data_IF_905539260513
#
_entry.id   IF_905539260513
#
_cell.length_a   1.000
_cell.length_b   1.000
_cell.length_c   1.000
_cell.angle_alpha   90.00
_cell.angle_beta   90.00
_cell.angle_gamma   90.00
#
_symmetry.space_group_name_H-M   'P 1'
#
loop_
_entity.id
_entity.type
_entity.pdbx_description
1 polymer ?
#
# COMPACT_ATOMS: atom_id res chain seq x y z
N UNK A 1 -14.89 -31.70 24.39
CA UNK A 1 -14.51 -31.82 23.27
C UNK A 1 -14.09 -30.38 22.32
N UNK A 2 -13.27 -30.00 22.30
CA UNK A 2 -12.36 -29.17 21.35
C UNK A 2 -12.47 -28.95 20.10
N UNK A 3 -13.37 -28.61 19.56
CA UNK A 3 -13.13 -29.05 17.76
C UNK A 3 -11.95 -28.09 17.20
N UNK A 4 -11.01 -28.36 16.92
CA UNK A 4 -10.21 -27.70 16.17
C UNK A 4 -11.04 -27.43 14.68
N UNK A 5 -11.47 -25.88 14.40
CA UNK A 5 -11.75 -25.35 13.18
C UNK A 5 -10.47 -25.25 11.90
N UNK A 6 -10.85 -26.63 11.32
CA UNK A 6 -9.55 -26.75 9.98
C UNK A 6 -10.53 -25.14 8.96
N UNK A 7 -9.60 -24.08 9.38
CA UNK A 7 -9.95 -23.19 8.25
C UNK A 7 -9.48 -23.45 6.75
N UNK A 8 -8.67 -24.37 6.26
CA UNK A 8 -8.32 -25.11 5.01
C UNK A 8 -9.68 -25.91 4.77
N UNK A 9 -10.24 -26.55 5.18
CA UNK A 9 -11.74 -26.82 4.96
C UNK A 9 -12.81 -25.88 4.75
N UNK A 10 -12.78 -24.90 4.48
CA UNK A 10 -13.52 -23.30 4.45
C UNK A 10 -13.79 -23.30 3.39
N UNK A 11 -14.31 -22.66 2.72
CA UNK A 11 -14.86 -22.24 0.80
C UNK A 11 -14.21 -21.48 0.51
N UNK A 12 -13.74 -21.51 -0.37
CA UNK A 12 -12.42 -20.25 -1.00
C UNK A 12 -13.13 -18.98 -0.75
N UNK A 13 -14.09 -18.46 -1.24
CA UNK A 13 -14.77 -16.87 -0.89
C UNK A 13 -14.41 -16.67 0.30
N UNK A 14 -14.95 -17.76 1.38
CA UNK A 14 -14.61 -17.25 3.28
C UNK A 14 -13.70 -17.22 3.05
N UNK A 15 -12.22 -17.96 2.90
CA UNK A 15 -10.97 -17.60 3.38
C UNK A 15 -10.87 -16.49 2.49
N UNK A 16 -11.01 -15.95 0.98
CA UNK A 16 -10.98 -14.64 0.79
C UNK A 16 -11.29 -13.54 1.51
N UNK A 17 -12.56 -14.02 2.04
CA UNK A 17 -12.94 -12.65 2.89
C UNK A 17 -12.42 -12.41 3.78
N UNK A 18 -12.19 -13.31 4.86
CA UNK A 18 -11.46 -13.30 6.31
C UNK A 18 -9.92 -12.81 5.97
N UNK A 19 -9.17 -13.04 4.67
CA UNK A 19 -7.87 -12.42 4.26
C UNK A 19 -8.49 -10.80 4.05
N UNK A 20 -9.46 -10.53 3.61
CA UNK A 20 -9.35 -8.90 2.99
C UNK A 20 -9.58 -8.16 4.58
N UNK A 21 -10.04 -8.87 5.55
CA UNK A 21 -9.59 -8.27 6.45
C UNK A 21 -8.45 -8.51 7.35
N UNK A 22 -7.76 -8.98 7.25
CA UNK A 22 -6.34 -9.29 7.42
C UNK A 22 -5.13 -7.84 7.16
N UNK A 23 -3.69 -7.72 7.45
CA UNK A 23 -2.84 -7.46 6.59
C UNK A 23 -2.26 -7.45 5.70
N UNK A 24 -1.93 -6.76 4.83
CA UNK A 24 -1.21 -7.43 3.64
C UNK A 24 0.33 -8.50 4.10
N UNK A 25 0.58 -8.12 5.11
CA UNK A 25 1.83 -8.53 5.56
C UNK A 25 1.19 -10.03 6.28
N UNK A 26 0.10 -10.25 6.92
CA UNK A 26 -0.55 -11.53 7.25
C UNK A 26 -1.00 -12.35 6.42
N UNK A 27 -1.56 -11.56 5.44
CA UNK A 27 -2.15 -11.98 3.75
C UNK A 27 -1.04 -12.91 3.33
N UNK A 28 0.18 -12.57 3.19
CA UNK A 28 1.59 -12.97 2.53
C UNK A 28 1.87 -14.48 3.67
N UNK A 29 1.44 -14.29 4.69
CA UNK A 29 2.21 -15.29 5.57
C UNK A 29 0.91 -16.57 5.48
N UNK A 30 -0.06 -16.35 5.12
CA UNK A 30 -1.31 -17.14 5.19
C UNK A 30 -1.21 -17.89 4.26
N UNK A 31 -0.86 -17.30 3.08
CA UNK A 31 0.01 -17.77 1.35
C UNK A 31 0.50 -19.15 1.64
N UNK A 32 1.59 -19.11 2.69
CA UNK A 32 2.53 -20.55 3.13
C UNK A 32 1.71 -21.17 3.36
N UNK A 33 0.49 -21.38 4.47
CA UNK A 33 0.12 -22.10 5.06
C UNK A 33 -0.76 -23.29 4.54
N UNK A 34 -0.90 -23.29 3.56
CA UNK A 34 -2.06 -23.96 2.58
C UNK A 34 -2.29 -23.46 0.87
N UNK A 35 -2.27 -24.64 0.17
CA UNK A 35 -2.46 -24.22 -1.35
C UNK A 35 -4.03 -23.15 -1.00
N UNK A 36 -5.31 -23.63 -0.21
CA UNK A 36 -6.11 -22.96 -0.41
C UNK A 36 -6.14 -21.35 -0.05
N UNK A 37 -5.42 -20.90 0.93
CA UNK A 37 -4.75 -20.15 1.37
C UNK A 37 -3.92 -18.99 0.40
N UNK A 38 -3.12 -19.94 -0.16
CA UNK A 38 -2.19 -19.12 -1.25
C UNK A 38 -3.49 -18.72 -2.26
N UNK A 39 -4.39 -19.42 -2.99
CA UNK A 39 -4.77 -19.06 -4.11
C UNK A 39 -5.82 -18.26 -3.74
N UNK A 40 -6.41 -17.67 -2.48
CA UNK A 40 -7.13 -17.10 -2.24
C UNK A 40 -6.15 -15.40 -2.09
N UNK A 41 -4.83 -15.51 -1.42
CA UNK A 41 -4.24 -14.37 -1.32
C UNK A 41 -3.86 -13.83 -2.82
N UNK A 42 -4.13 -14.99 -3.76
CA UNK A 42 -3.40 -14.51 -5.32
C UNK A 42 -4.93 -13.53 -5.88
N UNK A 43 -5.99 -13.56 -4.79
CA UNK A 43 -6.83 -13.25 -5.67
C UNK A 43 -7.21 -11.82 -5.47
N UNK A 44 -7.84 -11.14 -6.70
CA UNK A 44 -7.63 -9.27 -6.48
C UNK A 44 -8.51 -8.72 -5.86
N UNK A 45 -9.37 -9.92 -5.35
CA UNK A 45 -10.55 -8.84 -4.22
C UNK A 45 -9.59 -9.02 -2.84
N UNK A 46 -9.06 -9.71 -2.35
CA UNK A 46 -7.75 -9.45 -1.02
C UNK A 46 -7.55 -8.07 -1.61
N UNK A 47 -6.88 -8.51 -2.52
CA UNK A 47 -6.26 -6.68 -2.75
C UNK A 47 -6.37 -5.65 -3.10
N UNK A 48 -7.48 -5.83 -3.20
CA UNK A 48 -8.71 -4.61 -3.52
C UNK A 48 -9.20 -3.79 -2.71
N UNK A 49 -9.10 -4.98 -1.15
CA UNK A 49 -9.58 -4.20 0.21
C UNK A 49 -8.54 -3.85 0.38
N UNK A 50 -7.19 -4.21 0.43
CA UNK A 50 -5.84 -3.26 0.82
C UNK A 50 -5.87 -2.22 0.01
N UNK A 51 -5.83 -1.88 -1.42
CA UNK A 51 -5.40 -0.81 -1.80
C UNK A 51 -6.91 0.69 -1.33
N UNK A 52 -6.54 1.46 -1.21
CA UNK A 52 -6.84 3.10 -1.40
C UNK A 52 -8.01 3.35 -2.05
N UNK A 53 -9.04 3.14 -1.42
CA UNK A 53 -10.27 3.72 -2.27
C UNK A 53 -10.37 4.61 -3.83
N UNK A 54 -9.19 5.68 -3.23
CA UNK A 54 -8.92 6.53 -3.88
C UNK A 54 -7.67 6.18 -5.01
N UNK A 55 -7.53 4.91 -5.18
CA UNK A 55 -5.91 4.37 -6.20
C UNK A 55 -6.38 5.15 -7.50
N UNK A 56 -7.60 4.49 -7.95
CA UNK A 56 -7.66 4.91 -9.30
C UNK A 56 -7.37 5.90 -10.04
N UNK A 57 -7.71 7.76 -9.13
CA UNK A 57 -7.62 8.84 -9.60
C UNK A 57 -5.98 9.39 -9.53
N UNK A 58 -5.32 8.27 -8.77
CA UNK A 58 -3.84 8.84 -8.68
C UNK A 58 -2.95 7.70 -9.25
N UNK A 59 -3.66 6.78 -10.04
CA UNK A 59 -2.43 5.91 -11.12
C UNK A 59 -2.75 6.67 -12.46
N UNK A 60 -1.51 6.54 -13.09
CA UNK A 60 -2.05 7.02 -14.43
C UNK A 60 -2.63 6.52 -15.31
N UNK A 61 -3.25 6.84 -16.57
CA UNK A 61 -3.88 5.42 -17.34
C UNK A 61 -2.99 4.78 -17.82
N UNK A 62 -1.78 5.44 -18.31
CA UNK A 62 -0.75 4.55 -18.93
C UNK A 62 0.41 3.25 -17.94
N UNK A 63 -0.28 3.28 -16.60
CA UNK A 63 0.30 2.20 -15.76
C UNK A 63 -0.51 0.71 -16.17
N UNK A 64 -1.13 0.03 -16.65
CA UNK A 64 -1.63 -1.47 -16.87
C UNK A 64 -0.67 -2.60 -15.93
N UNK A 65 -1.68 -3.19 -15.00
CA UNK A 65 -0.77 -3.85 -14.33
C UNK A 65 -1.45 -5.11 -14.47
N UNK A 66 -1.17 -5.87 -14.58
CA UNK A 66 -1.49 -7.64 -14.90
C UNK A 66 -2.91 -8.06 -13.56
N UNK A 67 -2.95 -7.46 -12.34
CA UNK A 67 -3.17 -7.56 -11.08
C UNK A 67 -2.78 -7.13 -10.58
N UNK A 68 -4.18 -6.95 -9.34
CA UNK A 68 -4.13 -5.73 -8.13
C UNK A 68 -2.84 -6.08 -7.14
N UNK A 69 -2.46 -7.34 -6.79
CA UNK A 69 -1.17 -7.37 -6.31
C UNK A 69 -0.38 -6.73 -6.94
N UNK A 70 0.09 -6.77 -7.84
CA UNK A 70 1.23 -6.17 -8.62
C UNK A 70 1.24 -4.77 -8.82
N UNK A 71 0.17 -4.11 -9.12
CA UNK A 71 -0.31 -2.92 -8.85
C UNK A 71 -0.23 -2.22 -6.91
N UNK A 72 -0.49 -3.01 -6.08
CA UNK A 72 -0.06 -2.88 -4.90
C UNK A 72 1.35 -2.92 -4.45
N UNK A 73 2.47 -3.80 -5.14
CA UNK A 73 3.43 -3.56 -5.00
C UNK A 73 4.08 -3.18 -5.49
N UNK A 74 3.83 -2.60 -6.81
CA UNK A 74 4.47 -1.29 -7.56
C UNK A 74 4.59 0.23 -6.67
N UNK A 75 3.23 0.31 -5.87
CA UNK A 75 3.25 1.33 -5.25
C UNK A 75 3.81 1.22 -3.71
N UNK A 76 4.48 0.25 -3.44
CA UNK A 76 5.48 0.13 -2.78
C UNK A 76 6.70 0.58 -2.62
N UNK A 77 7.35 -0.08 -4.17
CA UNK A 77 8.37 0.13 -4.15
C UNK A 77 8.67 1.57 -5.09
N UNK A 78 7.88 1.87 -6.11
CA UNK A 78 7.72 2.99 -6.51
C UNK A 78 6.99 4.04 -6.75
N UNK A 79 7.42 5.12 -5.88
CA UNK A 79 6.55 6.38 -5.42
C UNK A 79 5.94 6.89 -6.49
N UNK A 80 4.91 7.24 -6.35
CA UNK A 80 4.39 7.89 -7.62
C UNK A 80 4.11 9.60 -7.44
N UNK A 81 4.84 10.36 -8.13
CA UNK A 81 4.73 11.88 -8.09
C UNK A 81 3.22 12.32 -8.44
N UNK A 82 2.98 13.16 -7.51
CA UNK A 82 1.46 13.78 -7.44
C UNK A 82 1.31 15.40 -7.57
N UNK A 83 0.36 15.90 -7.64
CA UNK A 83 0.49 17.10 -7.60
C UNK A 83 1.74 18.16 -8.55
N UNK A 84 2.14 17.66 -9.53
CA UNK A 84 2.78 18.11 -10.31
C UNK A 84 4.68 18.04 -10.17
N UNK A 85 4.61 16.61 -8.83
CA UNK A 85 5.98 16.47 -8.31
C UNK A 85 6.11 17.42 -7.13
N UNK A 86 4.72 18.19 -6.20
CA UNK A 86 5.20 18.76 -5.34
C UNK A 86 5.04 17.58 -4.06
N UNK A 87 4.19 16.16 -4.10
CA UNK A 87 4.38 15.64 -3.57
C UNK A 87 4.48 13.75 -3.80
N UNK A 88 5.26 13.54 -3.38
CA UNK A 88 5.04 11.42 -3.97
C UNK A 88 4.30 10.79 -2.56
N UNK A 89 4.05 10.39 -3.33
CA UNK A 89 2.58 9.22 -2.43
C UNK A 89 3.49 7.66 -2.60
N UNK A 90 3.53 6.64 -2.11
CA UNK A 90 3.54 5.30 -1.81
C UNK A 90 2.79 4.07 -0.83
N UNK A 91 2.87 3.20 -0.72
CA UNK A 91 2.20 2.28 0.74
C UNK A 91 3.14 1.93 1.14
N UNK A 92 3.17 1.85 2.77
CA UNK A 92 3.90 0.75 3.09
C UNK A 92 3.56 -0.78 3.64
N UNK A 93 4.18 -1.41 2.33
CA UNK A 93 4.47 -2.93 2.44
C UNK A 93 3.56 -3.71 3.25
N UNK A 94 3.66 -3.42 4.44
CA UNK A 94 3.23 -4.01 5.41
C UNK A 94 2.11 -3.88 5.84
N UNK A 95 1.03 -2.77 6.08
CA UNK A 95 0.12 -2.27 6.47
C UNK A 95 -0.85 -1.77 4.97
N UNK A 96 -0.42 -1.86 4.20
CA UNK A 96 -1.21 -1.26 3.18
C UNK A 96 -1.84 0.76 3.67
N UNK A 97 -0.99 1.21 4.07
CA UNK A 97 -0.70 2.64 4.69
C UNK A 97 -0.40 3.55 3.24
N UNK A 98 -0.89 4.79 3.54
CA UNK A 98 -0.69 5.69 2.48
C UNK A 98 0.59 6.20 2.84
N UNK A 99 1.79 6.54 2.78
CA UNK A 99 2.58 7.44 2.90
C UNK A 99 2.68 8.78 1.85
N UNK A 100 3.63 9.64 2.22
CA UNK A 100 3.75 10.84 1.50
C UNK A 100 4.66 11.79 2.17
N UNK A 101 5.52 11.75 1.27
CA UNK A 101 6.46 12.94 0.89
C UNK A 101 6.20 14.49 0.36
N UNK A 102 6.56 15.46 0.70
CA UNK A 102 6.58 16.76 0.74
C UNK A 102 7.61 17.41 0.20
N UNK A 103 7.63 18.02 -0.60
CA UNK A 103 8.96 18.80 -1.51
C UNK A 103 8.96 20.24 -0.52
N UNK A 104 10.31 20.17 0.18
CA UNK A 104 10.06 21.79 0.60
C UNK A 104 9.59 22.94 0.89
N UNK A 105 9.31 22.95 -0.54
CA UNK A 105 8.84 24.38 -0.98
C UNK A 105 7.45 24.67 -0.82
N UNK A 106 6.45 23.36 -0.23
CA UNK A 106 4.98 23.29 -0.22
C UNK A 106 4.55 22.88 1.10
N UNK A 107 5.73 23.26 2.21
CA UNK A 107 4.61 23.44 3.94
C UNK A 107 3.83 24.18 3.56
N UNK A 108 2.10 24.61 3.50
CA UNK A 108 1.09 24.48 3.69
C UNK A 108 1.52 25.08 5.04
N UNK A 109 1.65 26.35 5.13
CA UNK A 109 1.24 27.12 6.80
C UNK A 109 -0.30 26.62 6.92
N UNK A 110 -0.98 25.46 7.39
CA UNK A 110 -2.02 25.09 7.54
C UNK A 110 -1.45 24.69 9.26
N UNK A 111 -2.06 26.26 9.70
CA UNK A 111 -2.02 25.91 11.35
C UNK A 111 -2.71 24.93 11.41
N UNK A 112 -1.51 24.84 13.48
CA UNK A 112 -2.17 23.38 13.77
C UNK A 112 -3.60 23.65 14.18
N UNK A 113 -4.38 22.35 13.94
CA UNK A 113 -5.49 22.27 13.71
C UNK A 113 -5.34 20.30 14.17
N UNK A 114 -5.06 19.96 15.21
CA UNK A 114 -5.85 18.93 16.05
C UNK A 114 -7.19 18.71 16.70
N UNK A 115 -7.50 17.95 15.73
CA UNK A 115 -8.29 17.03 16.80
C UNK A 115 -8.25 15.32 16.79
N UNK A 116 -7.59 15.31 17.74
CA UNK A 116 -7.76 13.83 18.40
C UNK A 116 -7.38 12.61 17.37
N UNK A 117 -6.30 11.85 17.18
CA UNK A 117 -6.02 10.60 16.87
C UNK A 117 -4.78 10.62 16.65
N UNK A 118 -3.68 10.52 17.44
CA UNK A 118 -2.40 9.66 17.26
C UNK A 118 -2.17 8.53 16.56
N UNK A 119 -1.27 8.70 15.83
CA UNK A 119 -0.89 7.07 15.12
C UNK A 119 0.15 7.86 14.17
N UNK A 120 1.12 7.92 14.80
CA UNK A 120 2.43 7.91 13.95
C UNK A 120 2.54 8.37 12.48
N UNK A 121 1.89 9.77 11.76
CA UNK A 121 2.59 10.53 10.83
C UNK A 121 4.36 9.88 10.55
N UNK A 122 4.29 8.78 9.55
CA UNK A 122 5.71 8.80 9.51
C UNK A 122 6.25 9.68 8.15
N UNK A 123 7.01 10.77 8.98
CA UNK A 123 7.86 11.46 8.63
C UNK A 123 9.17 10.61 7.88
N UNK A 124 9.34 9.66 7.65
CA UNK A 124 10.41 9.28 7.30
C UNK A 124 11.23 9.24 6.10
N UNK A 125 12.55 10.19 6.08
CA UNK A 125 13.32 10.54 4.63
C UNK A 125 13.86 8.84 4.50
N UNK A 126 13.28 7.98 3.48
CA UNK A 126 13.76 6.80 3.21
C UNK A 126 15.61 6.58 3.28
N UNK A 127 16.37 5.45 3.92
CA UNK A 127 17.39 5.48 4.63
C UNK A 127 18.04 4.24 2.74
N UNK A 128 18.45 4.91 2.25
CA UNK A 128 19.10 4.19 0.71
C UNK A 128 18.63 4.35 -0.71
N UNK A 129 17.56 5.37 -1.06
CA UNK A 129 17.44 5.67 -2.15
C UNK A 129 18.58 7.49 -2.39
N UNK A 130 19.53 7.02 -2.88
CA UNK A 130 20.40 7.92 -3.47
C UNK A 130 19.55 9.19 -4.61
N UNK A 131 19.72 10.51 -3.85
CA UNK A 131 19.39 11.91 -4.76
C UNK A 131 19.50 11.80 -6.21
N UNK A 132 19.10 10.68 -6.85
CA UNK A 132 18.90 10.84 -8.22
C UNK A 132 17.84 10.93 -9.01
N UNK A 133 16.60 11.84 -8.40
CA UNK A 133 15.54 12.52 -9.01
C UNK A 133 15.27 13.88 -8.29
N UNK A 134 16.31 14.14 -8.12
CA UNK A 134 16.27 15.87 -7.93
C UNK A 134 17.28 16.78 -8.86
N UNK A 135 17.01 16.96 -9.74
CA UNK A 135 17.56 17.46 -11.04
C UNK A 135 17.19 18.24 -10.79
N UNK A 136 16.71 19.88 -10.52
CA UNK A 136 16.11 20.90 -10.98
C UNK A 136 16.97 21.34 -11.95
N UNK A 137 17.05 21.41 -13.44
CA UNK A 137 17.46 22.22 -14.49
C UNK A 137 18.06 23.77 -13.65
N UNK A 138 19.20 23.89 -14.28
CA UNK A 138 20.37 24.83 -14.10
C UNK A 138 21.30 24.92 -13.51
N UNK A 139 22.13 23.93 -13.55
CA UNK A 139 23.78 24.59 -13.22
C UNK A 139 24.57 23.43 -14.76
N UNK A 140 24.94 24.81 -15.19
CA UNK A 140 26.34 25.03 -15.99
C UNK A 140 27.51 24.64 -15.21
#
# INVERSE_FOLDING_TARGET
MCGTLDLSALPLDCITLIISFTSPRDACRLSLVSTAFNSATESDAVWESFLPSQYQALIPSSLSFSSKKQLYLSLCENPLLIEAGQKSFWLERGSGKKCYMLSPGTLPLYGVSTPHGIGDGCLYPRPGYSLLLAMPAGWV
#
